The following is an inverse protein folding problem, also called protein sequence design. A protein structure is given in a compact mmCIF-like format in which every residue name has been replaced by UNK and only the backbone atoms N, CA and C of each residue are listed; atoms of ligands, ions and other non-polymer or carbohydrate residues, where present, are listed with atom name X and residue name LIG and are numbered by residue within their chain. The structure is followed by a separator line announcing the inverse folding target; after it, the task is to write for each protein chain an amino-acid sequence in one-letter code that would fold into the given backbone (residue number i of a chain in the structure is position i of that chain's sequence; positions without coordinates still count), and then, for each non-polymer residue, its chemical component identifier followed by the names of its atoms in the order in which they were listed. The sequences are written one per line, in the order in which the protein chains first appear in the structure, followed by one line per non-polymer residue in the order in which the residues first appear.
data_IF_885486514026
#
_entry.id   IF_885486514026
#
_cell.length_a   1.000
_cell.length_b   1.000
_cell.length_c   1.000
_cell.angle_alpha   90.00
_cell.angle_beta   90.00
_cell.angle_gamma   90.00
#
_symmetry.space_group_name_H-M   'P 1'
#
loop_
_entity.id
_entity.type
_entity.pdbx_description
1 polymer ?
#
# COMPACT_ATOMS: atom_id res chain seq x y z
N UNK A 1 51.23 29.43 -16.86
CA UNK A 1 51.09 28.03 -16.48
C UNK A 1 49.28 27.79 -15.97
N UNK A 2 48.62 27.83 -16.32
CA UNK A 2 47.17 27.75 -15.96
C UNK A 2 46.85 26.35 -15.69
N UNK A 3 46.16 26.21 -14.49
CA UNK A 3 45.93 24.79 -13.95
C UNK A 3 44.32 24.69 -14.26
N UNK A 4 44.67 23.31 -14.91
CA UNK A 4 43.42 21.98 -15.42
C UNK A 4 42.76 21.63 -13.90
N UNK A 5 41.14 22.14 -14.01
CA UNK A 5 39.94 21.99 -13.25
C UNK A 5 39.34 20.98 -13.95
N UNK A 6 39.65 19.78 -13.12
CA UNK A 6 38.42 18.67 -13.66
C UNK A 6 36.90 18.76 -13.37
N UNK A 7 35.94 18.49 -14.21
CA UNK A 7 34.47 18.52 -14.13
C UNK A 7 34.69 17.74 -12.73
N UNK A 8 33.51 17.61 -12.05
CA UNK A 8 33.20 17.07 -10.94
C UNK A 8 31.99 15.99 -11.64
N UNK A 9 32.06 14.91 -11.28
CA UNK A 9 30.70 13.90 -11.39
C UNK A 9 29.59 14.37 -11.17
N UNK A 10 28.49 14.55 -12.10
CA UNK A 10 27.68 14.60 -11.58
C UNK A 10 26.74 13.28 -10.43
N UNK A 11 25.98 13.62 -9.57
CA UNK A 11 25.62 12.42 -8.34
C UNK A 11 24.44 11.84 -8.90
N UNK A 12 24.18 10.44 -8.32
CA UNK A 12 23.57 9.88 -8.43
C UNK A 12 21.96 9.94 -8.10
N UNK A 13 21.44 10.40 -9.68
CA UNK A 13 20.22 10.63 -9.72
C UNK A 13 19.63 8.76 -9.64
N UNK A 14 18.50 8.75 -8.75
CA UNK A 14 17.57 7.27 -8.48
C UNK A 14 17.56 6.82 -10.32
N UNK A 15 17.61 5.35 -10.31
CA UNK A 15 17.78 4.58 -11.30
C UNK A 15 16.24 4.81 -11.65
N UNK A 16 15.95 5.32 -12.84
CA UNK A 16 14.10 5.30 -13.38
C UNK A 16 14.19 3.94 -13.76
N UNK A 17 13.64 2.59 -13.77
CA UNK A 17 12.88 1.89 -13.86
C UNK A 17 12.53 1.51 -15.19
N UNK A 18 13.79 1.23 -16.36
CA UNK A 18 13.66 0.98 -17.38
C UNK A 18 12.30 1.10 -18.35
N UNK A 19 11.82 1.93 -19.04
CA UNK A 19 10.65 1.92 -19.50
C UNK A 19 10.76 0.93 -20.83
N UNK A 20 9.81 -0.46 -20.45
CA UNK A 20 9.26 -1.27 -21.32
C UNK A 20 8.86 -1.11 -22.73
N UNK A 21 9.11 -0.31 -24.14
CA UNK A 21 8.52 0.10 -24.77
C UNK A 21 6.93 -0.59 -25.69
N UNK A 22 6.85 -1.78 -24.77
CA UNK A 22 5.60 -2.60 -25.19
C UNK A 22 4.25 -2.00 -24.19
N UNK A 23 4.57 -1.15 -23.34
CA UNK A 23 3.25 -1.10 -21.97
C UNK A 23 3.28 0.45 -22.02
N UNK A 24 2.93 1.13 -22.58
CA UNK A 24 2.23 2.16 -23.31
C UNK A 24 1.72 2.79 -22.65
N UNK A 25 0.32 1.68 -22.03
CA UNK A 25 -1.02 2.10 -21.24
C UNK A 25 -0.70 2.80 -20.33
N UNK A 26 -1.57 4.34 -19.37
CA UNK A 26 -1.69 4.73 -18.59
C UNK A 26 -2.38 4.03 -17.91
N UNK A 27 -2.06 3.37 -16.80
CA UNK A 27 -1.99 2.83 -15.79
C UNK A 27 -2.69 3.11 -14.98
N UNK A 28 -4.17 2.94 -14.57
CA UNK A 28 -4.83 3.56 -13.70
C UNK A 28 -4.95 3.12 -12.28
N UNK A 29 -4.56 4.29 -11.39
CA UNK A 29 -3.93 3.51 -10.38
C UNK A 29 -5.07 3.59 -9.33
N UNK A 30 -5.66 2.35 -8.69
CA UNK A 30 -6.98 2.47 -7.34
C UNK A 30 -6.73 3.47 -6.33
N UNK A 31 -7.25 4.38 -6.06
CA UNK A 31 -7.15 5.52 -4.76
C UNK A 31 -8.50 5.33 -4.31
N UNK A 32 -8.57 6.03 -3.08
CA UNK A 32 -9.63 5.84 -2.51
C UNK A 32 -9.47 6.97 -1.27
N UNK A 33 -10.12 7.84 -1.09
CA UNK A 33 -10.14 8.42 0.49
C UNK A 33 -9.89 7.95 1.40
N UNK A 34 -9.72 8.20 2.53
CA UNK A 34 -10.17 7.59 4.20
C UNK A 34 -11.62 7.15 4.00
N UNK A 35 -12.51 9.05 4.14
CA UNK A 35 -13.34 9.13 3.77
C UNK A 35 -14.38 7.91 3.34
N UNK A 36 -13.97 8.18 1.82
CA UNK A 36 -14.96 6.98 0.65
C UNK A 36 -14.94 5.61 1.17
N UNK A 37 -13.63 5.33 1.96
CA UNK A 37 -13.05 4.20 2.73
C UNK A 37 -14.50 3.95 3.93
N UNK A 38 -14.29 5.02 4.68
CA UNK A 38 -15.67 5.15 5.86
C UNK A 38 -17.22 5.06 5.49
N UNK A 39 -16.97 6.02 4.51
CA UNK A 39 -18.75 5.48 3.78
C UNK A 39 -18.93 3.95 2.92
N UNK A 40 -17.63 3.06 2.07
CA UNK A 40 -18.40 1.64 2.44
C UNK A 40 -17.71 1.23 4.20
N UNK A 41 -17.61 1.45 4.91
CA UNK A 41 -17.85 0.64 5.65
C UNK A 41 -18.82 0.73 6.71
N UNK A 42 -19.56 1.75 6.45
CA UNK A 42 -20.83 2.13 7.05
C UNK A 42 -21.79 1.53 6.30
N UNK A 43 -21.23 1.41 5.18
CA UNK A 43 -23.09 0.42 4.33
C UNK A 43 -22.02 -0.52 3.41
N UNK A 44 -21.31 -1.55 3.59
CA UNK A 44 -21.20 -2.24 2.87
C UNK A 44 -21.77 -3.66 2.47
N UNK A 45 -23.38 -3.24 2.39
CA UNK A 45 -24.32 -4.07 2.00
C UNK A 45 -24.29 -6.26 1.87
N UNK A 46 -23.59 -6.56 0.78
CA UNK A 46 -23.86 -8.19 1.17
C UNK A 46 -21.90 -8.51 1.03
N UNK A 47 -21.01 -7.45 0.89
CA UNK A 47 -19.67 -7.92 1.39
C UNK A 47 -19.61 -7.43 2.73
N UNK A 48 -18.59 -8.31 3.45
CA UNK A 48 -18.14 -8.88 4.77
C UNK A 48 -16.21 -7.78 4.10
N UNK A 49 -16.30 -6.71 5.28
CA UNK A 49 -15.12 -5.90 4.83
C UNK A 49 -14.19 -6.58 5.47
N UNK A 50 -12.65 -6.66 4.51
CA UNK A 50 -11.79 -6.95 4.55
C UNK A 50 -10.77 -6.19 4.01
N UNK A 51 -9.76 -5.72 5.35
CA UNK A 51 -8.86 -4.48 4.80
C UNK A 51 -7.53 -4.71 4.70
N UNK A 52 -6.92 -4.76 4.38
CA UNK A 52 -4.99 -5.03 4.85
C UNK A 52 -4.69 -3.30 4.97
N UNK A 53 -3.79 -3.72 6.34
CA UNK A 53 -3.05 -2.61 6.52
C UNK A 53 -1.62 -3.31 6.89
N UNK A 54 -0.97 -2.32 6.39
CA UNK A 54 0.48 -2.09 5.68
C UNK A 54 0.91 -1.01 6.85
N UNK A 55 1.57 -0.87 8.02
CA UNK A 55 2.25 -0.05 8.91
C UNK A 55 3.82 0.11 8.77
N UNK A 56 4.32 1.29 7.64
CA UNK A 56 6.00 1.08 7.77
C UNK A 56 6.64 -0.05 6.62
N UNK A 57 5.62 -0.11 5.91
CA UNK A 57 6.03 -0.84 4.17
C UNK A 57 6.74 -0.22 3.80
N UNK A 58 8.02 0.49 3.51
CA UNK A 58 8.52 1.34 2.92
C UNK A 58 9.15 1.04 1.73
N UNK A 59 9.47 -0.34 1.46
CA UNK A 59 9.76 -0.49 0.19
C UNK A 59 8.49 -0.44 -1.00
N UNK A 60 8.90 -0.31 -2.07
CA UNK A 60 8.02 -0.86 -3.30
C UNK A 60 7.79 -1.67 -4.11
N UNK A 61 8.62 -2.95 -3.67
CA UNK A 61 8.90 -4.15 -3.83
C UNK A 61 7.85 -5.09 -2.79
N UNK A 62 8.17 -4.61 -2.14
CA UNK A 62 6.85 -5.31 -1.07
C UNK A 62 5.81 -4.81 -0.91
N UNK A 63 5.82 -3.46 -1.30
CA UNK A 63 4.46 -2.85 -1.60
C UNK A 63 3.55 -3.34 -2.63
N UNK A 64 4.41 -3.22 -3.75
CA UNK A 64 3.66 -4.37 -4.92
C UNK A 64 3.20 -6.01 -4.71
N UNK A 65 3.86 -6.72 -4.30
CA UNK A 65 3.75 -7.82 -3.79
C UNK A 65 2.71 -7.70 -3.02
N UNK A 66 2.28 -7.03 -1.28
CA UNK A 66 1.39 -6.83 -0.94
C UNK A 66 0.06 -6.44 -1.55
N UNK A 67 -0.08 -5.86 -2.74
CA UNK A 67 -0.88 -5.61 -3.25
C UNK A 67 -1.83 -6.49 -4.23
N UNK A 68 -0.70 -7.26 -4.96
CA UNK A 68 -1.37 -8.61 -6.09
C UNK A 68 -1.35 -9.63 -4.85
N UNK A 69 -0.90 -9.76 -3.45
CA UNK A 69 -1.75 -10.67 -3.00
C UNK A 69 -3.16 -10.33 -2.27
N UNK A 70 -3.54 -8.92 -1.95
CA UNK A 70 -4.36 -8.27 -1.57
C UNK A 70 -5.61 -8.74 -2.52
N UNK A 71 -5.34 -8.32 -3.75
CA UNK A 71 -6.30 -8.42 -4.49
C UNK A 71 -6.56 -10.19 -4.96
N UNK A 72 -5.62 -11.02 -4.92
CA UNK A 72 -6.45 -12.24 -5.09
C UNK A 72 -6.67 -13.31 -3.85
N UNK A 73 -6.64 -12.09 -2.46
CA UNK A 73 -7.17 -12.49 -1.34
C UNK A 73 -8.55 -11.77 -1.22
N UNK A 74 -9.10 -11.04 -2.44
CA UNK A 74 -10.53 -10.56 -2.03
C UNK A 74 -10.47 -9.21 -0.91
N UNK A 75 -9.32 -8.44 -1.08
CA UNK A 75 -9.26 -7.35 0.03
C UNK A 75 -10.33 -6.26 -0.37
N UNK A 76 -10.71 -5.52 0.21
CA UNK A 76 -11.52 -4.10 -0.71
C UNK A 76 -10.78 -2.99 -0.50
N UNK A 77 -9.52 -2.90 0.56
CA UNK A 77 -8.82 -1.57 0.81
C UNK A 77 -7.47 -1.81 1.35
N UNK A 78 -6.49 -1.44 0.91
CA UNK A 78 -4.82 -1.53 1.15
C UNK A 78 -5.00 -0.34 1.92
N UNK A 79 -4.48 -0.24 3.29
CA UNK A 79 -4.10 0.98 4.20
C UNK A 79 -2.71 0.72 4.48
N UNK A 80 -2.34 2.70 4.40
CA UNK A 80 -1.34 2.47 5.24
C UNK A 80 -0.87 4.12 5.44
N UNK A 81 -0.05 4.32 6.06
CA UNK A 81 -0.09 5.63 6.92
C UNK A 81 0.77 6.98 5.86
N UNK A 82 0.25 7.60 5.74
CA UNK A 82 0.53 8.58 5.02
C UNK A 82 2.19 9.11 4.86
N UNK A 83 2.54 8.95 6.31
CA UNK A 83 4.24 8.69 6.06
C UNK A 83 4.47 7.55 6.72
N UNK A 84 6.00 7.31 6.22
CA UNK A 84 6.34 6.15 6.52
C UNK A 84 5.95 5.20 5.60
N UNK A 85 5.41 5.56 4.47
CA UNK A 85 5.07 4.06 3.23
C UNK A 85 5.67 4.64 1.99
N UNK A 86 5.94 3.38 1.62
CA UNK A 86 6.10 3.57 -0.21
C UNK A 86 5.10 4.01 -0.94
N UNK A 87 5.24 5.24 -1.44
CA UNK A 87 4.16 6.06 -2.53
C UNK A 87 3.89 4.74 -3.74
N UNK A 88 2.55 4.64 -4.17
CA UNK A 88 2.27 4.06 -5.11
C UNK A 88 3.02 4.73 -6.49
N UNK A 89 3.89 4.16 -6.62
CA UNK A 89 4.50 4.07 -8.29
C UNK A 89 4.88 3.44 -9.50
N UNK A 90 4.83 3.61 -10.39
CA UNK A 90 5.11 3.21 -11.43
C UNK A 90 5.99 1.27 -11.35
N UNK A 91 6.78 1.64 -10.53
CA UNK A 91 7.30 0.48 -9.87
C UNK A 91 6.63 -0.38 -9.32
N UNK A 92 5.72 0.19 -8.16
CA UNK A 92 4.29 -0.90 -7.38
C UNK A 92 3.87 -0.64 -8.59
N UNK A 93 2.86 -0.43 -9.22
CA UNK A 93 1.88 -0.79 -10.24
C UNK A 93 2.45 -1.87 -11.12
N UNK A 94 3.88 -1.69 -11.55
CA UNK A 94 4.69 -3.45 -12.46
C UNK A 94 4.39 -4.47 -11.57
N UNK A 95 5.19 -4.53 -10.21
CA UNK A 95 5.30 -5.12 -9.53
C UNK A 95 3.76 -6.19 -8.91
N UNK A 96 2.72 -5.04 -9.09
CA UNK A 96 1.37 -5.10 -8.22
C UNK A 96 0.85 -6.49 -9.37
N UNK A 97 0.90 -6.53 -10.45
CA UNK A 97 0.36 -7.47 -12.00
C UNK A 97 -0.96 -6.98 -11.78
N UNK A 98 -1.42 -5.98 -11.29
CA UNK A 98 -2.57 -5.52 -12.07
C UNK A 98 -3.40 -5.26 -10.43
N UNK A 99 -3.01 -5.68 -9.01
CA UNK A 99 -3.43 -5.21 -7.80
C UNK A 99 -3.87 -3.95 -7.68
N UNK A 100 -2.49 -3.27 -8.11
CA UNK A 100 -2.94 -1.83 -7.81
C UNK A 100 -3.92 -1.08 -8.74
N UNK A 101 -4.31 -1.98 -9.37
CA UNK A 101 -5.49 -1.02 -10.54
C UNK A 101 -7.08 -1.30 -10.23
N UNK A 102 -6.69 -2.55 -8.97
CA UNK A 102 -8.19 -3.16 -8.71
C UNK A 102 -8.42 -2.95 -7.26
N UNK A 103 -7.27 -2.67 -6.05
CA UNK A 103 -7.45 -2.74 -4.83
C UNK A 103 -6.76 -1.01 -4.36
N UNK A 104 -7.80 -0.11 -4.11
CA UNK A 104 -7.23 0.79 -3.82
C UNK A 104 -6.55 1.00 -2.06
N UNK A 105 -5.29 1.68 -2.59
CA UNK A 105 -4.27 2.46 -1.65
C UNK A 105 -5.07 3.59 -0.88
N UNK A 106 -5.55 3.62 0.67
CA UNK A 106 -5.79 4.62 1.11
C UNK A 106 -4.63 5.02 2.40
N UNK A 107 -4.37 6.18 2.01
CA UNK A 107 -3.74 6.67 2.63
C UNK A 107 -3.92 7.79 4.24
N UNK A 108 -3.60 7.37 5.56
CA UNK A 108 -4.23 7.95 6.94
C UNK A 108 -3.50 8.37 7.37
N UNK A 109 -4.00 9.38 8.10
CA UNK A 109 -2.91 10.51 8.90
C UNK A 109 -2.42 9.80 10.27
N UNK A 110 -3.03 8.98 10.62
CA UNK A 110 -2.63 8.13 12.21
C UNK A 110 -3.21 6.97 11.88
N UNK A 111 -2.41 6.44 12.06
CA UNK A 111 -2.51 4.64 11.92
C UNK A 111 -3.82 3.84 13.16
N UNK A 112 -3.33 4.20 14.40
CA UNK A 112 -4.23 4.29 15.85
C UNK A 112 -5.26 4.73 16.00
N UNK A 113 -5.30 6.12 15.51
CA UNK A 113 -7.07 6.21 14.96
C UNK A 113 -7.90 6.17 14.47
N UNK A 114 -7.19 5.35 13.16
CA UNK A 114 -7.86 4.76 12.25
C UNK A 114 -8.63 3.71 12.84
N UNK A 115 -7.60 2.11 13.42
CA UNK A 115 -8.11 1.27 13.89
C UNK A 115 -9.34 1.39 15.01
N UNK A 116 -8.68 2.36 15.61
CA UNK A 116 -9.86 2.75 16.69
C UNK A 116 -11.52 3.12 16.17
N UNK A 117 -11.02 3.97 15.23
CA UNK A 117 -12.67 4.46 14.26
C UNK A 117 -12.94 3.12 13.70
N UNK A 118 -12.18 2.39 13.24
CA UNK A 118 -13.12 1.36 12.60
C UNK A 118 -13.77 -0.13 13.57
N UNK A 119 -12.87 -0.01 14.42
CA UNK A 119 -13.24 -1.09 15.44
C UNK A 119 -14.57 -0.11 16.42
N UNK A 120 -14.55 1.10 16.47
CA UNK A 120 -15.90 1.56 17.60
C UNK A 120 -17.05 2.26 16.63
N UNK A 121 -16.41 2.51 15.56
CA UNK A 121 -18.37 2.83 15.00
C UNK A 121 -18.42 1.51 14.23
N UNK A 122 -17.44 1.14 13.41
CA UNK A 122 -18.05 -0.46 12.52
C UNK A 122 -18.09 -1.72 12.58
N UNK A 123 -17.56 -1.79 13.82
CA UNK A 123 -17.34 -3.35 15.01
C UNK A 123 -15.96 -4.22 13.48
N UNK A 124 -15.56 -3.42 13.27
CA UNK A 124 -14.30 -4.60 12.03
C UNK A 124 -13.07 -4.81 13.24
N UNK A 125 -12.73 -5.98 13.65
CA UNK A 125 -12.13 -6.48 14.52
C UNK A 125 -10.50 -6.25 13.67
N UNK A 126 -9.72 -5.52 14.35
CA UNK A 126 -8.31 -5.51 13.99
C UNK A 126 -7.33 -7.28 14.44
N UNK A 127 -6.32 -7.47 13.41
CA UNK A 127 -5.86 -8.68 14.00
C UNK A 127 -4.31 -8.40 13.38
N UNK A 128 -3.62 -8.48 13.79
CA UNK A 128 -2.10 -7.77 14.17
C UNK A 128 -1.06 -9.00 13.99
N UNK A 129 0.36 -9.34 13.00
CA UNK A 129 1.13 -9.98 13.40
C UNK A 129 2.15 -9.88 14.44
N UNK A 130 2.29 -10.22 15.39
CA UNK A 130 4.08 -9.85 15.61
C UNK A 130 4.97 -11.12 15.91
N UNK A 131 5.95 -10.53 16.19
CA UNK A 131 6.83 -11.72 16.50
C UNK A 131 6.82 -12.03 18.21
N UNK A 132 6.03 -11.33 18.73
CA UNK A 132 5.95 -11.79 20.39
C UNK A 132 4.34 -12.40 20.15
N UNK A 133 3.67 -12.41 19.02
CA UNK A 133 2.26 -13.26 19.52
C UNK A 133 2.44 -14.33 20.23
N UNK A 134 1.72 -14.84 20.69
CA UNK A 134 1.44 -15.72 21.93
C UNK A 134 0.38 -17.17 21.19
N UNK A 135 -0.09 -16.88 19.92
CA UNK A 135 -0.67 -18.10 19.31
C UNK A 135 -0.59 -17.84 17.47
N UNK A 136 -0.72 -18.95 17.28
CA UNK A 136 -0.20 -18.75 15.37
C UNK A 136 -1.39 -18.25 14.62
N UNK A 137 -1.01 -17.80 13.90
CA UNK A 137 -2.51 -17.32 12.50
C UNK A 137 -3.60 -18.34 12.22
N UNK A 138 -3.12 -19.34 12.59
CA UNK A 138 -4.34 -20.69 11.80
C UNK A 138 -5.23 -21.24 13.40
N UNK A 139 -4.96 -20.64 14.60
CA UNK A 139 -5.46 -20.97 15.39
C UNK A 139 -6.38 -19.80 15.86
N UNK A 140 -6.56 -18.62 15.29
CA UNK A 140 -7.15 -17.16 15.59
C UNK A 140 -8.74 -17.61 14.89
N UNK A 141 -9.69 -17.46 15.12
CA UNK A 141 -11.05 -17.42 14.56
C UNK A 141 -11.48 -15.52 14.14
N UNK A 142 -11.91 -15.34 12.56
CA UNK A 142 -11.31 -14.14 11.78
C UNK A 142 -12.80 -13.51 11.78
#
# INVERSE_FOLDING_TARGET
MARHRRPKSAGNRPREARANAHSAKIQKVARLSEESLCDFLADPGEVEPFLLILDGVQDPHNLGACLRSAEGAGVQAVVVPRHKSAPVTETVVRISCGGADNVPVVSVANMARFLERIRDDYGIRAVGTADQAHSDLYECDF
#
